data_IF_655823264053
#
_entry.id   IF_655823264053
#
_cell.length_a   1.000
_cell.length_b   1.000
_cell.length_c   1.000
_cell.angle_alpha   90.00
_cell.angle_beta   90.00
_cell.angle_gamma   90.00
#
_symmetry.space_group_name_H-M   'P 1'
#
loop_
_entity.id
_entity.type
_entity.pdbx_description
1 polymer ?
#
# COMPACT_ATOMS: atom_id res chain seq x y z
N UNK A 1 7.43 -16.37 -20.75
CA UNK A 1 6.57 -16.17 -20.21
C UNK A 1 5.67 -15.30 -19.58
N UNK A 2 4.28 -15.16 -19.32
CA UNK A 2 4.02 -14.04 -18.64
C UNK A 2 3.94 -15.04 -17.11
N UNK A 3 4.41 -14.47 -16.05
CA UNK A 3 4.36 -15.02 -14.61
C UNK A 3 2.45 -14.72 -14.56
N UNK A 4 2.16 -15.62 -13.91
CA UNK A 4 0.58 -15.66 -13.22
C UNK A 4 0.44 -15.17 -12.35
N UNK A 5 -0.17 -14.25 -12.51
CA UNK A 5 -0.33 -13.33 -10.98
C UNK A 5 -1.29 -13.98 -9.77
N UNK A 6 -0.99 -14.48 -8.88
CA UNK A 6 -1.98 -15.13 -8.37
C UNK A 6 -2.30 -14.18 -6.91
N UNK A 7 -3.62 -13.54 -7.13
CA UNK A 7 -3.91 -12.33 -6.41
C UNK A 7 -3.99 -12.77 -4.42
N UNK A 8 -3.42 -12.09 -3.66
CA UNK A 8 -3.96 -13.23 -2.13
C UNK A 8 -4.58 -11.91 -0.92
N UNK A 9 -5.10 -12.54 0.20
CA UNK A 9 -6.12 -11.69 0.47
C UNK A 9 -5.27 -10.82 1.14
N UNK A 10 -5.05 -9.39 1.13
CA UNK A 10 -4.14 -8.34 1.89
C UNK A 10 -4.28 -8.16 3.44
N UNK A 11 -2.88 -8.64 3.87
CA UNK A 11 -3.01 -8.33 4.93
C UNK A 11 -1.99 -7.05 5.04
N UNK A 12 -2.82 -5.79 5.66
CA UNK A 12 -1.89 -4.55 5.27
C UNK A 12 -1.00 -4.59 6.35
N UNK A 13 -0.55 -5.81 7.25
CA UNK A 13 0.56 -5.43 8.76
C UNK A 13 1.61 -6.07 8.34
N UNK A 14 1.43 -7.09 7.49
CA UNK A 14 2.81 -8.00 6.52
C UNK A 14 2.77 -7.98 5.54
N UNK A 15 2.41 -6.94 4.62
CA UNK A 15 2.78 -6.94 3.14
C UNK A 15 4.08 -6.48 3.02
N UNK A 16 4.63 -6.82 2.12
CA UNK A 16 6.10 -6.40 2.01
C UNK A 16 6.05 -5.17 1.29
N UNK A 17 6.75 -4.53 1.66
CA UNK A 17 6.52 -2.86 1.48
C UNK A 17 8.19 -2.35 0.79
N UNK A 18 8.62 -3.81 -0.26
CA UNK A 18 9.54 -3.66 -1.25
C UNK A 18 9.23 -4.24 -2.35
N UNK A 19 10.04 -3.48 -3.34
CA UNK A 19 9.24 -4.21 -4.88
C UNK A 19 7.82 -3.57 -5.16
N UNK A 20 7.60 -4.22 -6.10
CA UNK A 20 6.33 -3.08 -6.66
C UNK A 20 5.17 -4.66 -6.25
N UNK A 21 3.89 -3.86 -5.67
CA UNK A 21 2.94 -4.50 -4.92
C UNK A 21 1.76 -3.79 -5.60
N UNK A 22 0.62 -4.78 -6.32
CA UNK A 22 -0.49 -4.30 -6.87
C UNK A 22 -1.43 -4.63 -5.54
N UNK A 23 -2.36 -3.32 -5.43
CA UNK A 23 -3.39 -3.83 -4.62
C UNK A 23 -4.50 -3.66 -5.01
N UNK A 24 -5.43 -4.52 -5.26
CA UNK A 24 -6.83 -4.88 -5.49
C UNK A 24 -7.62 -4.46 -4.62
N UNK A 25 -8.88 -3.48 -4.35
CA UNK A 25 -9.97 -2.79 -3.53
C UNK A 25 -10.79 -2.44 -4.54
N UNK A 26 -12.20 -3.53 -3.40
CA UNK A 26 -13.49 -3.11 -4.06
C UNK A 26 -14.08 -1.53 -3.26
N UNK A 27 -15.04 -1.22 -3.51
CA UNK A 27 -15.75 0.13 -2.71
C UNK A 27 -16.38 0.05 -1.57
N UNK A 28 -15.61 0.76 -0.42
CA UNK A 28 -16.15 -0.04 1.02
C UNK A 28 -15.33 -0.20 1.57
N UNK A 29 -14.31 -1.05 1.03
CA UNK A 29 -13.30 -1.94 1.99
C UNK A 29 -12.30 -1.56 2.79
N UNK A 30 -12.27 -0.09 3.16
CA UNK A 30 -11.06 0.47 3.71
C UNK A 30 -9.89 1.17 3.39
N UNK A 31 -10.45 1.57 1.74
CA UNK A 31 -8.69 1.95 0.93
C UNK A 31 -7.93 2.94 1.88
N UNK A 32 -8.35 4.07 2.41
CA UNK A 32 -8.05 4.96 3.30
C UNK A 32 -7.52 4.54 4.37
N UNK A 33 -7.90 3.80 5.10
CA UNK A 33 -7.33 2.77 6.23
C UNK A 33 -6.30 2.45 5.90
N UNK A 34 -6.17 1.70 4.64
CA UNK A 34 -5.23 0.91 4.48
C UNK A 34 -3.91 1.84 4.14
N UNK A 35 -4.34 2.96 3.00
CA UNK A 35 -2.74 3.95 2.88
C UNK A 35 -2.60 4.61 4.41
N UNK A 36 -3.21 4.64 4.51
CA UNK A 36 -2.76 5.22 6.12
C UNK A 36 -2.10 4.35 6.88
N UNK A 37 -2.54 3.12 7.18
CA UNK A 37 -1.49 2.01 7.66
C UNK A 37 -0.11 1.59 6.81
N UNK A 38 -0.18 1.82 5.62
CA UNK A 38 1.17 1.60 5.06
C UNK A 38 1.78 2.99 4.91
N UNK A 39 1.31 3.43 5.30
CA UNK A 39 1.82 5.36 5.33
C UNK A 39 2.84 5.11 6.67
N UNK A 40 2.01 4.70 7.86
CA UNK A 40 2.59 4.79 9.17
C UNK A 40 3.75 3.70 8.83
N UNK A 41 3.49 2.39 8.58
CA UNK A 41 4.47 1.14 8.33
C UNK A 41 6.10 2.19 7.38
N UNK A 42 5.66 2.60 6.52
CA UNK A 42 6.81 3.80 6.27
C UNK A 42 7.54 4.56 7.09
N UNK A 43 6.98 5.23 7.59
CA UNK A 43 7.09 6.22 8.76
C UNK A 43 7.67 5.86 9.81
N UNK A 44 7.78 4.49 10.27
CA UNK A 44 7.86 4.16 11.71
C UNK A 44 8.97 3.07 11.15
N UNK A 45 9.33 2.42 10.54
CA UNK A 45 10.14 1.28 9.94
C UNK A 45 9.28 0.23 10.36
N UNK A 46 7.78 -0.08 10.25
CA UNK A 46 7.01 -1.20 11.05
C UNK A 46 6.63 -2.27 9.88
N UNK A 47 7.12 -3.96 10.61
CA UNK A 47 6.66 -5.00 10.04
C UNK A 47 7.51 -5.92 9.91
N UNK A 48 8.68 -5.92 10.91
CA UNK A 48 9.98 -6.63 10.68
C UNK A 48 10.27 -6.93 9.71
N UNK A 49 10.82 -8.26 8.95
CA UNK A 49 10.76 -8.68 7.44
C UNK A 49 10.45 -8.05 6.32
N UNK A 50 9.26 -7.71 6.48
CA UNK A 50 8.36 -7.33 5.35
C UNK A 50 8.56 -5.73 5.33
N UNK A 51 9.19 -5.10 6.32
CA UNK A 51 9.18 -3.53 6.34
C UNK A 51 9.88 -2.79 5.29
N UNK A 52 10.04 -1.58 5.15
CA UNK A 52 10.94 -1.10 4.62
C UNK A 52 12.35 -1.04 4.80
N UNK A 53 13.82 -1.25 4.06
CA UNK A 53 14.81 -1.22 4.68
C UNK A 53 14.88 0.04 5.85
N UNK A 54 14.55 1.29 6.00
CA UNK A 54 14.70 1.85 6.97
C UNK A 54 13.52 2.56 7.26
N UNK A 55 12.85 3.48 8.05
CA UNK A 55 11.75 4.47 8.26
C UNK A 55 12.02 5.83 7.27
N UNK A 56 11.27 6.05 6.69
CA UNK A 56 11.30 7.22 5.55
C UNK A 56 10.74 8.61 6.26
N UNK A 57 11.32 9.39 6.21
CA UNK A 57 10.57 10.57 5.99
C UNK A 57 9.45 10.68 5.36
N UNK A 58 8.80 11.85 5.56
CA UNK A 58 7.42 12.58 5.00
C UNK A 58 7.57 12.68 3.54
N UNK A 59 8.55 13.42 3.60
CA UNK A 59 9.19 14.38 2.18
C UNK A 59 9.53 12.46 1.22
N UNK A 60 9.82 11.63 1.90
CA UNK A 60 9.97 10.28 0.82
C UNK A 60 8.95 9.83 0.18
N UNK A 61 8.07 9.86 0.92
CA UNK A 61 6.58 9.00 0.73
C UNK A 61 5.55 9.87 -0.20
N UNK A 62 5.60 9.28 -1.64
CA UNK A 62 4.75 9.61 -2.56
C UNK A 62 3.48 8.99 -2.45
N UNK A 63 1.89 9.79 -2.13
CA UNK A 63 0.77 9.72 -2.42
C UNK A 63 -0.08 10.07 -3.41
N UNK A 64 0.02 9.38 -4.59
CA UNK A 64 -1.11 10.05 -6.08
C UNK A 64 -2.41 9.53 -5.43
N UNK A 65 -3.63 10.05 -5.30
CA UNK A 65 -5.05 9.90 -5.37
C UNK A 65 -5.74 10.49 -6.81
N UNK A 66 -6.73 10.00 -7.51
CA UNK A 66 -7.20 10.50 -8.37
C UNK A 66 -8.81 10.41 -7.97
N UNK A 67 -9.39 11.87 -7.64
CA UNK A 67 -10.98 11.77 -7.11
C UNK A 67 -11.82 11.79 -8.44
N UNK A 68 -12.15 11.11 -9.06
CA UNK A 68 -13.27 10.78 -10.41
C UNK A 68 -14.72 12.05 -9.61
N UNK A 69 -15.18 13.03 -9.91
CA UNK A 69 -15.68 13.62 -9.32
C UNK A 69 -17.47 13.31 -10.46
N UNK A 70 -18.87 12.67 -9.91
CA UNK A 70 -19.36 12.49 -11.46
C UNK A 70 -19.96 13.61 -11.29
N UNK A 71 -19.84 14.37 -12.89
CA UNK A 71 -20.42 15.02 -13.28
C UNK A 71 -20.98 14.61 -14.60
N UNK A 72 -21.88 14.12 -14.99
CA UNK A 72 -22.68 13.59 -16.09
C UNK A 72 -23.90 13.34 -15.87
#
# INVERSE_FOLDING_TARGET
>A
MSEVIQAQVLDPYTLPLYQRRLIEASAGTGKTYTIGLLYLRLLLGLGGESAFHRPLSVEEILVVYFYRSGNG
#
